data_IF_295273671319
#
_entry.id   IF_295273671319
#
_cell.length_a   1.000
_cell.length_b   1.000
_cell.length_c   1.000
_cell.angle_alpha   90.00
_cell.angle_beta   90.00
_cell.angle_gamma   90.00
#
_symmetry.space_group_name_H-M   'P 1'
#
loop_
_entity.id
_entity.type
_entity.pdbx_description
1 polymer ?
#
# COMPACT_ATOMS: atom_id res chain seq x y z
N UNK A 1 23.90 10.72 -48.95
CA UNK A 1 22.67 11.46 -47.99
C UNK A 1 21.61 10.42 -48.29
N UNK A 2 21.57 9.62 -48.91
CA UNK A 2 20.51 8.16 -48.91
C UNK A 2 20.25 7.46 -47.50
N UNK A 3 21.92 7.34 -47.36
CA UNK A 3 21.99 6.22 -46.13
C UNK A 3 21.38 7.59 -44.74
N UNK A 4 21.84 8.03 -44.57
CA UNK A 4 21.39 9.36 -43.78
C UNK A 4 19.90 9.14 -43.31
N UNK A 5 18.90 9.53 -44.53
CA UNK A 5 17.31 9.21 -44.82
C UNK A 5 16.99 7.88 -43.95
N UNK A 6 17.83 6.65 -44.47
CA UNK A 6 17.27 5.06 -43.97
C UNK A 6 17.20 4.85 -43.06
N UNK A 7 18.85 5.83 -42.47
CA UNK A 7 19.02 5.30 -40.90
C UNK A 7 17.74 6.47 -40.02
N UNK A 8 17.89 7.38 -40.58
CA UNK A 8 17.16 8.39 -39.31
C UNK A 8 15.48 7.50 -39.35
N UNK A 9 15.00 7.14 -40.60
CA UNK A 9 13.79 6.23 -40.49
C UNK A 9 13.97 5.11 -39.60
N UNK A 10 15.09 4.36 -39.59
CA UNK A 10 15.00 3.11 -38.64
C UNK A 10 15.05 3.71 -37.34
N UNK A 11 15.84 4.86 -37.10
CA UNK A 11 16.01 5.59 -35.85
C UNK A 11 14.89 6.08 -34.47
N UNK A 12 14.40 6.41 -36.15
CA UNK A 12 13.17 7.13 -35.70
C UNK A 12 11.66 5.90 -34.91
N UNK A 13 11.51 4.84 -36.18
CA UNK A 13 10.87 3.49 -35.36
C UNK A 13 11.56 3.14 -34.09
N UNK A 14 12.61 3.05 -34.05
CA UNK A 14 13.58 2.45 -32.53
C UNK A 14 12.73 3.74 -31.69
N UNK A 15 13.14 4.42 -31.51
CA UNK A 15 12.61 5.70 -30.40
C UNK A 15 11.47 5.88 -30.36
N UNK A 16 10.04 5.80 -31.30
CA UNK A 16 8.82 5.26 -31.11
C UNK A 16 9.07 3.81 -29.95
N UNK A 17 9.31 3.25 -30.34
CA UNK A 17 8.93 1.42 -29.73
C UNK A 17 9.38 2.04 -28.08
N UNK A 18 10.90 2.34 -28.27
CA UNK A 18 11.68 2.84 -26.54
C UNK A 18 10.49 4.07 -25.87
N UNK A 19 9.82 4.46 -26.22
CA UNK A 19 9.16 5.79 -26.30
C UNK A 19 7.69 5.51 -25.69
N UNK A 20 7.25 4.44 -26.21
CA UNK A 20 6.32 3.59 -25.72
C UNK A 20 6.29 2.66 -24.71
N UNK A 21 7.47 1.99 -24.86
CA UNK A 21 7.95 0.89 -23.44
C UNK A 21 8.27 1.49 -22.43
N UNK A 22 8.78 2.65 -22.30
CA UNK A 22 8.90 3.78 -20.97
C UNK A 22 7.62 4.23 -20.41
N UNK A 23 6.70 4.40 -21.48
CA UNK A 23 5.69 4.85 -21.11
C UNK A 23 4.45 4.25 -20.63
N UNK A 24 4.57 2.65 -21.33
CA UNK A 24 4.31 1.38 -20.31
C UNK A 24 4.72 0.96 -18.74
N UNK A 25 5.97 1.34 -19.09
CA UNK A 25 6.85 0.75 -17.83
C UNK A 25 6.61 1.83 -16.51
N UNK A 26 7.02 3.39 -16.48
CA UNK A 26 6.23 4.44 -16.13
C UNK A 26 4.94 4.25 -15.55
N UNK A 27 4.21 3.63 -16.37
CA UNK A 27 2.80 3.36 -16.18
C UNK A 27 2.13 2.32 -15.06
N UNK A 28 2.94 1.28 -15.63
CA UNK A 28 2.98 0.12 -14.40
C UNK A 28 3.62 0.54 -13.10
N UNK A 29 4.52 1.05 -13.44
CA UNK A 29 5.25 1.42 -11.60
C UNK A 29 4.26 2.45 -11.08
N UNK A 30 3.64 3.57 -11.76
CA UNK A 30 2.57 4.14 -10.87
C UNK A 30 1.22 3.86 -10.80
N UNK A 31 0.14 2.70 -11.53
CA UNK A 31 -0.58 2.32 -11.20
C UNK A 31 -0.35 0.84 -10.17
N UNK A 32 0.71 0.54 -10.40
CA UNK A 32 1.26 -1.00 -9.34
C UNK A 32 1.48 -0.37 -7.95
N UNK A 33 1.24 0.86 -7.16
CA UNK A 33 1.47 0.59 -5.91
C UNK A 33 0.72 -0.21 -5.06
N UNK A 34 0.95 -1.41 -4.75
CA UNK A 34 0.60 -1.92 -4.30
C UNK A 34 -0.44 -2.38 -2.91
N UNK A 35 -0.38 -1.17 -2.41
CA UNK A 35 -1.54 -1.01 -1.96
C UNK A 35 -1.70 0.86 -1.56
N UNK A 36 -2.74 0.71 -0.93
CA UNK A 36 -3.59 1.90 -1.28
C UNK A 36 -3.01 2.82 0.60
N UNK A 37 -1.97 3.65 0.20
CA UNK A 37 -1.97 4.86 1.53
C UNK A 37 -3.33 5.89 1.22
N UNK A 38 -4.06 5.96 2.41
CA UNK A 38 -5.14 6.62 2.76
C UNK A 38 -4.99 7.99 3.92
N UNK A 39 -5.99 8.79 4.04
CA UNK A 39 -5.96 9.31 5.11
C UNK A 39 -6.54 9.27 6.34
N UNK A 40 -6.48 10.04 7.10
CA UNK A 40 -7.10 9.35 8.20
C UNK A 40 -8.69 9.71 8.75
N UNK A 41 -8.94 11.08 7.27
CA UNK A 41 -10.91 10.91 7.02
C UNK A 41 -11.24 9.94 6.56
N UNK A 42 -10.29 9.58 5.21
CA UNK A 42 -10.75 8.24 4.35
C UNK A 42 -10.73 7.25 5.66
N UNK A 43 -9.79 7.16 6.27
CA UNK A 43 -10.12 5.97 7.66
C UNK A 43 -11.69 5.54 8.42
N UNK A 44 -11.55 6.89 8.89
CA UNK A 44 -12.69 6.84 9.69
C UNK A 44 -14.09 7.14 8.50
N UNK A 45 -14.10 7.45 7.38
CA UNK A 45 -15.71 7.27 6.82
C UNK A 45 -15.59 5.55 6.29
N UNK A 46 -14.76 5.01 6.27
CA UNK A 46 -14.61 3.41 6.38
C UNK A 46 -15.28 2.95 7.39
N UNK A 47 -14.72 3.30 8.33
CA UNK A 47 -15.47 2.59 9.93
C UNK A 47 -16.52 2.76 9.44
N UNK A 48 -16.92 4.49 9.75
CA UNK A 48 -18.80 4.32 9.78
C UNK A 48 -19.13 3.89 8.84
N UNK A 49 -18.75 3.59 7.73
CA UNK A 49 -19.62 2.62 6.46
C UNK A 49 -19.22 1.50 6.79
N UNK A 50 -18.95 0.99 7.85
CA UNK A 50 -18.61 -0.52 8.04
C UNK A 50 -17.98 -1.47 6.85
N UNK A 51 -17.01 -0.99 7.04
CA UNK A 51 -16.29 -1.62 5.74
C UNK A 51 -15.39 -2.60 6.27
N UNK A 52 -15.38 -3.62 5.14
CA UNK A 52 -14.28 -5.03 5.53
C UNK A 52 -12.76 -4.41 4.62
N UNK A 53 -11.85 -4.57 5.71
CA UNK A 53 -10.76 -4.40 4.95
C UNK A 53 -9.26 -4.68 6.12
N UNK A 54 -8.08 -4.62 5.52
CA UNK A 54 -7.14 -4.75 6.07
C UNK A 54 -6.07 -3.33 6.22
N UNK A 55 -5.92 -3.02 7.68
CA UNK A 55 -5.06 -1.10 7.39
C UNK A 55 -3.88 -1.74 8.15
N UNK A 56 -2.71 -0.84 7.72
CA UNK A 56 -1.58 -0.86 8.06
C UNK A 56 -1.48 0.40 8.75
N UNK A 57 -1.06 1.11 10.15
CA UNK A 57 -0.84 2.52 10.94
C UNK A 57 0.60 2.32 11.27
N UNK A 58 1.28 3.08 10.57
CA UNK A 58 3.41 2.98 10.77
C UNK A 58 3.63 5.26 10.85
N UNK A 59 4.44 4.87 11.06
CA UNK A 59 5.53 6.42 10.55
C UNK A 59 6.50 5.92 9.25
N UNK A 60 6.07 6.38 8.14
CA UNK A 60 7.19 6.81 7.20
C UNK A 60 8.47 6.49 7.37
N UNK A 61 8.51 8.08 8.10
CA UNK A 61 10.10 7.94 9.19
C UNK A 61 10.99 6.97 10.04
N UNK A 62 10.06 5.93 10.36
CA UNK A 62 10.72 4.64 10.76
C UNK A 62 11.47 4.37 9.73
N UNK A 63 12.32 3.31 10.14
CA UNK A 63 13.09 2.42 9.27
C UNK A 63 12.30 1.18 9.21
N UNK A 64 11.76 0.76 10.40
CA UNK A 64 11.20 -0.64 10.43
C UNK A 64 9.83 -0.73 9.22
N UNK A 65 9.03 0.61 9.43
CA UNK A 65 8.13 0.62 8.56
C UNK A 65 8.45 0.56 7.19
N UNK A 66 9.69 0.98 7.29
CA UNK A 66 10.08 1.34 5.45
C UNK A 66 10.26 0.06 5.07
N UNK A 67 11.15 -1.07 5.74
CA UNK A 67 10.75 -2.66 5.63
C UNK A 67 10.14 -3.34 5.75
N UNK A 68 8.48 -2.62 6.44
CA UNK A 68 7.13 -3.36 6.22
C UNK A 68 6.67 -3.12 5.34
N UNK A 69 6.82 -2.09 4.33
CA UNK A 69 5.90 -2.07 3.28
C UNK A 69 6.62 -2.64 1.98
N UNK A 70 7.75 -3.05 1.97
CA UNK A 70 8.04 -4.26 0.91
C UNK A 70 7.36 -5.05 1.07
N UNK A 71 7.77 -5.71 2.25
CA UNK A 71 6.22 -6.90 2.37
C UNK A 71 4.87 -6.57 2.01
N UNK A 72 4.34 -5.29 2.39
CA UNK A 72 2.95 -4.89 2.03
C UNK A 72 2.74 -5.01 0.88
N UNK A 73 3.74 -4.92 0.05
CA UNK A 73 3.68 -4.49 -1.58
C UNK A 73 3.54 -5.98 -2.30
N UNK A 74 4.41 -6.82 -1.49
CA UNK A 74 4.67 -8.12 -2.42
C UNK A 74 3.41 -8.66 -1.66
N UNK A 75 3.03 -8.34 -0.43
CA UNK A 75 1.35 -9.40 -0.29
C UNK A 75 0.38 -8.90 -0.93
N UNK A 76 0.50 -7.50 -1.23
CA UNK A 76 -0.35 -6.85 -2.34
C UNK A 76 -0.89 -7.40 -3.72
N UNK A 77 0.42 -7.76 -4.08
CA UNK A 77 0.66 -8.07 -5.33
C UNK A 77 0.50 -9.65 -5.75
N UNK A 78 0.49 -10.65 -4.49
CA UNK A 78 0.16 -11.77 -4.97
C UNK A 78 -1.37 -11.78 -4.04
N UNK A 79 -2.15 -11.22 -3.37
CA UNK A 79 -3.14 -11.59 -2.93
C UNK A 79 -4.42 -9.86 -2.99
N UNK A 80 -4.73 -10.10 -4.56
CA UNK A 80 -5.39 -8.96 -4.61
C UNK A 80 -6.69 -8.62 -4.93
N UNK A 81 -7.22 -9.93 -3.79
CA UNK A 81 -8.98 -10.18 -3.49
C UNK A 81 -9.10 -9.65 -2.11
N UNK A 82 -7.89 -8.99 -1.45
CA UNK A 82 -8.08 -8.24 0.15
C UNK A 82 -7.44 -7.07 -0.21
N UNK A 83 -8.57 -6.02 0.49
CA UNK A 83 -8.30 -4.87 0.47
C UNK A 83 -7.17 -4.46 1.41
N UNK A 84 -5.58 -4.04 1.36
CA UNK A 84 -4.98 -3.72 2.56
C UNK A 84 -4.80 -2.45 1.93
N UNK A 85 -4.94 -1.37 3.08
CA UNK A 85 -4.44 -0.38 3.22
C UNK A 85 -3.54 0.46 4.15
N UNK A 86 -2.80 1.54 4.04
CA UNK A 86 -1.70 2.00 4.86
C UNK A 86 -2.10 3.09 5.25
N UNK A 87 -2.24 3.89 6.42
CA UNK A 87 -2.16 4.79 6.95
C UNK A 87 -1.18 5.73 7.82
N UNK A 88 -0.51 6.82 7.27
CA UNK A 88 1.14 7.29 7.69
C UNK A 88 0.80 8.24 8.57
N UNK A 89 1.21 7.74 10.30
CA UNK A 89 0.80 9.06 11.16
C UNK A 89 2.16 10.19 10.99
N UNK A 90 3.20 9.94 10.13
CA UNK A 90 4.55 11.05 10.47
C UNK A 90 4.10 12.25 9.92
N UNK A 91 2.94 12.77 9.90
CA UNK A 91 2.02 14.16 9.32
C UNK A 91 1.70 14.56 10.87
N UNK A 92 1.04 13.64 11.56
CA UNK A 92 0.08 13.94 12.79
C UNK A 92 0.78 13.52 14.16
N UNK A 93 0.82 14.58 14.75
CA UNK A 93 1.33 14.13 16.30
C UNK A 93 0.30 13.66 17.48
N UNK A 94 -0.74 14.05 17.04
CA UNK A 94 -1.63 13.56 17.85
C UNK A 94 -2.62 12.11 17.18
N UNK A 95 -1.97 11.49 16.56
CA UNK A 95 -2.45 10.04 15.77
C UNK A 95 -2.59 9.10 16.80
N UNK A 96 -1.94 8.94 17.95
CA UNK A 96 -1.96 8.01 18.92
C UNK A 96 -3.69 8.70 19.58
N UNK A 97 -3.96 9.46 19.95
CA UNK A 97 -5.15 10.42 19.62
C UNK A 97 -6.89 10.10 19.79
N UNK A 98 -6.08 9.95 17.83
CA UNK A 98 -7.06 9.79 16.41
C UNK A 98 -7.51 8.23 16.83
N UNK A 99 -6.45 7.44 16.47
CA UNK A 99 -6.47 5.89 17.20
C UNK A 99 -7.18 5.55 17.90
N UNK A 100 -7.28 6.07 19.09
CA UNK A 100 -7.96 6.04 20.03
C UNK A 100 -9.19 6.44 20.17
N UNK A 101 -9.66 7.47 20.06
CA UNK A 101 -11.30 8.01 19.57
C UNK A 101 -11.88 7.38 18.83
N UNK A 102 -11.23 6.93 17.80
CA UNK A 102 -11.69 5.95 16.29
C UNK A 102 -12.21 4.71 16.64
N UNK A 103 -11.41 3.92 17.36
CA UNK A 103 -11.06 2.32 17.69
C UNK A 103 -11.42 1.84 19.11
N UNK A 104 -11.23 2.63 20.24
CA UNK A 104 -11.61 2.73 21.59
C UNK A 104 -9.95 1.45 22.07
N UNK A 105 -8.84 1.69 21.41
CA UNK A 105 -7.53 1.23 21.39
C UNK A 105 -6.29 1.76 20.83
N UNK A 106 -5.47 1.51 22.25
CA UNK A 106 -3.95 2.30 21.49
C UNK A 106 -2.96 1.16 21.05
N UNK A 107 -2.33 0.98 20.15
CA UNK A 107 -1.13 0.86 19.04
C UNK A 107 -0.09 0.75 19.50
N UNK A 108 0.69 0.18 19.28
CA UNK A 108 2.47 0.36 18.73
C UNK A 108 2.36 0.16 17.60
N UNK A 109 3.24 1.53 16.71
CA UNK A 109 3.31 1.43 15.33
C UNK A 109 4.76 0.26 15.35
N UNK A 110 4.81 0.06 13.83
CA UNK A 110 3.26 -0.03 13.09
C UNK A 110 2.41 -1.30 13.71
N UNK A 111 1.07 -1.23 13.15
CA UNK A 111 0.14 -2.13 13.58
C UNK A 111 -0.57 -2.37 12.54
N UNK A 112 -0.74 -3.53 12.27
CA UNK A 112 -2.12 -4.08 11.48
C UNK A 112 -2.86 -4.84 12.02
N UNK A 113 -4.07 -4.24 11.25
CA UNK A 113 -5.24 -4.01 12.01
C UNK A 113 -6.35 -5.23 10.90
N UNK A 114 -7.09 -5.67 11.24
CA UNK A 114 -8.09 -6.33 10.20
C UNK A 114 -9.43 -6.03 10.47
N UNK A 115 -9.88 -5.43 9.72
CA UNK A 115 -11.12 -4.42 10.47
C UNK A 115 -12.60 -5.23 9.75
N UNK A 116 -13.67 -5.60 10.56
CA UNK A 116 -14.98 -6.39 9.74
C UNK A 116 -15.78 -5.29 10.64
N UNK A 117 -16.71 -4.80 9.95
CA UNK A 117 -18.23 -4.05 10.25
C UNK A 117 -18.11 -2.63 10.92
N UNK A 118 -16.92 -2.28 10.11
CA UNK A 118 -15.70 -1.22 11.05
C UNK A 118 -15.28 -1.02 12.27
N UNK A 119 -14.86 -2.62 12.94
CA UNK A 119 -14.32 -2.78 14.17
C UNK A 119 -13.03 -3.96 13.26
N UNK A 120 -12.55 -3.75 14.99
CA UNK A 120 -11.38 -4.56 14.71
C UNK A 120 -11.31 -6.03 15.60
N UNK A 121 -11.09 -7.11 14.56
CA UNK A 121 -11.08 -8.17 14.71
C UNK A 121 -10.08 -8.92 15.24
N UNK A 122 -9.08 -8.24 14.83
CA UNK A 122 -7.53 -8.59 14.85
C UNK A 122 -6.17 -7.59 15.35
N UNK A 123 -5.64 -7.54 15.91
CA UNK A 123 -4.19 -7.02 15.33
C UNK A 123 -3.15 -7.63 15.49
N UNK A 124 -2.15 -6.78 15.08
CA UNK A 124 -0.87 -7.33 15.67
C UNK A 124 0.13 -6.07 15.24
N UNK A 125 0.70 -6.06 16.09
CA UNK A 125 2.09 -5.25 16.01
C UNK A 125 3.26 -5.34 16.17
N UNK A 126 4.05 -4.52 15.51
CA UNK A 126 5.23 -4.83 14.75
C UNK A 126 5.22 -5.27 13.37
N UNK A 127 6.69 -4.98 12.84
CA UNK A 127 6.51 -5.42 11.23
C UNK A 127 6.75 -7.29 11.18
N UNK A 128 5.92 -7.22 10.53
CA UNK A 128 5.94 -9.28 10.15
C UNK A 128 6.66 -9.08 9.22
N UNK A 129 7.18 -10.30 8.63
CA UNK A 129 7.92 -10.96 7.30
C UNK A 129 6.17 -11.65 6.33
N UNK A 130 6.88 -11.79 5.41
CA UNK A 130 5.48 -11.90 4.43
C UNK A 130 4.58 -13.27 4.80
N UNK A 131 5.49 -14.01 5.50
CA UNK A 131 4.51 -15.33 5.82
C UNK A 131 3.86 -15.22 7.21
N UNK A 132 3.95 -14.65 7.97
CA UNK A 132 3.24 -14.17 8.95
C UNK A 132 2.32 -13.23 8.89
N UNK A 133 2.50 -12.26 8.12
CA UNK A 133 1.24 -11.16 7.54
C UNK A 133 0.01 -12.10 6.65
N UNK A 134 0.91 -13.07 5.71
CA UNK A 134 -0.53 -13.61 5.14
C UNK A 134 -1.33 -14.64 6.04
N UNK A 135 -0.56 -15.37 6.74
CA UNK A 135 -1.37 -15.67 7.42
C UNK A 135 -2.01 -15.32 8.53
N UNK A 136 -1.94 -14.09 9.55
CA UNK A 136 -2.05 -13.11 10.16
C UNK A 136 -3.53 -12.87 9.48
N UNK A 137 -3.70 -12.52 8.09
CA UNK A 137 -4.79 -12.28 7.05
C UNK A 137 -5.66 -13.32 7.18
N UNK A 138 -5.08 -14.62 6.29
CA UNK A 138 -5.91 -15.49 5.99
C UNK A 138 -6.77 -15.97 7.40
N UNK A 139 -6.36 -16.19 8.28
CA UNK A 139 -6.91 -16.23 9.49
C UNK A 139 -8.08 -15.29 10.13
N UNK A 140 -8.28 -14.25 10.35
CA UNK A 140 -8.55 -13.32 10.97
C UNK A 140 -9.52 -12.52 9.54
N UNK A 141 -9.27 -12.37 8.43
CA UNK A 141 -10.26 -11.41 7.52
C UNK A 141 -11.38 -12.82 6.93
N UNK A 142 -11.28 -14.22 7.43
CA UNK A 142 -12.60 -14.69 6.38
C UNK A 142 -13.64 -14.95 7.56
#
# INVERSE_FOLDING_TARGET
MEFIKKFAKEISVFGIVLVIFLALFTYRQITFKDYKTISESKLTEMVKNKENFVVVLGNSSDTNVLGYQEVMTKYTTQNRDIPLYYVDSSQDDNFNNYVEKTFNTNVSYPATLVIKDGKIVAKKEGAMQYYSLYDFIKENYK
#
